data_IF_879262704735
#
_entry.id   IF_879262704735
#
_cell.length_a   1.000
_cell.length_b   1.000
_cell.length_c   1.000
_cell.angle_alpha   90.00
_cell.angle_beta   90.00
_cell.angle_gamma   90.00
#
_symmetry.space_group_name_H-M   'P 1'
#
loop_
_entity.id
_entity.type
_entity.pdbx_description
1 polymer ?
#
# COMPACT_ATOMS: atom_id res chain seq x y z
N UNK A 1 54.55 -45.94 -3.85
CA UNK A 1 53.91 -44.97 -3.15
C UNK A 1 52.97 -43.96 -3.61
N UNK A 2 51.55 -44.35 -3.80
CA UNK A 2 50.73 -43.43 -4.73
C UNK A 2 49.67 -43.12 -3.91
N UNK A 3 49.87 -41.86 -3.64
CA UNK A 3 49.07 -41.28 -2.84
C UNK A 3 47.76 -40.48 -3.87
N UNK A 4 46.68 -41.42 -3.56
CA UNK A 4 44.93 -40.22 -4.30
C UNK A 4 44.89 -39.77 -2.82
N UNK A 5 44.68 -38.20 -3.95
CA UNK A 5 43.69 -37.34 -3.32
C UNK A 5 42.85 -37.43 -3.78
N UNK A 6 41.51 -37.41 -2.69
CA UNK A 6 39.74 -37.25 -2.99
C UNK A 6 39.92 -35.98 -2.77
N UNK A 7 39.33 -35.52 -3.60
CA UNK A 7 38.74 -34.02 -4.01
C UNK A 7 37.26 -34.21 -3.38
N UNK A 8 37.22 -33.47 -2.29
CA UNK A 8 35.70 -33.30 -2.02
C UNK A 8 35.13 -31.87 -2.39
N UNK A 9 34.30 -32.03 -3.15
CA UNK A 9 33.46 -31.17 -4.27
C UNK A 9 32.50 -31.14 -3.60
N UNK A 10 32.05 -30.10 -2.60
CA UNK A 10 31.25 -29.76 -1.02
C UNK A 10 30.22 -28.55 -2.66
N UNK A 11 29.56 -29.53 -3.16
CA UNK A 11 28.19 -28.49 -3.44
C UNK A 11 27.47 -27.79 -2.58
N UNK A 12 27.62 -26.41 -2.60
CA UNK A 12 26.91 -25.49 -2.08
C UNK A 12 25.54 -25.37 -2.37
N UNK A 13 24.68 -26.03 -1.96
CA UNK A 13 23.19 -25.72 -2.33
C UNK A 13 22.44 -24.16 -1.67
N UNK A 14 22.88 -22.75 -2.40
CA UNK A 14 22.43 -21.96 -2.54
C UNK A 14 20.56 -21.95 -2.59
N UNK A 15 20.52 -21.61 -1.17
CA UNK A 15 19.13 -21.64 -0.95
C UNK A 15 18.25 -19.97 -1.60
N UNK A 16 18.41 -19.92 -2.68
CA UNK A 16 17.77 -18.72 -3.43
C UNK A 16 16.67 -18.26 -2.47
N UNK A 17 16.80 -17.51 -1.35
CA UNK A 17 15.88 -16.90 -0.85
C UNK A 17 15.23 -16.21 -1.89
N UNK A 18 13.59 -15.82 -2.45
CA UNK A 18 13.07 -15.29 -3.40
C UNK A 18 12.84 -14.36 -2.33
N UNK A 19 13.75 -13.29 -3.03
CA UNK A 19 13.48 -11.93 -1.74
C UNK A 19 12.35 -11.14 -2.92
N UNK A 20 11.25 -10.79 -2.13
CA UNK A 20 10.08 -9.95 -2.55
C UNK A 20 10.75 -9.19 -3.16
N UNK A 21 9.73 -8.63 -4.37
CA UNK A 21 10.34 -7.17 -5.17
C UNK A 21 9.96 -6.57 -3.83
N UNK A 22 11.19 -5.57 -3.31
CA UNK A 22 10.51 -4.52 -2.37
C UNK A 22 10.48 -3.24 -3.13
N UNK A 23 10.42 -3.23 -4.72
CA UNK A 23 10.08 -2.43 -4.97
C UNK A 23 8.17 -2.08 -5.81
N UNK A 24 8.38 -3.37 -5.75
CA UNK A 24 6.61 -3.79 -6.04
C UNK A 24 5.53 -2.78 -5.07
N UNK A 25 4.86 -2.11 -5.53
CA UNK A 25 3.80 -1.27 -4.96
C UNK A 25 2.95 -2.25 -3.62
N UNK A 26 2.57 -1.80 -2.75
CA UNK A 26 1.42 -2.82 -1.61
C UNK A 26 1.18 -2.13 -1.00
N UNK A 27 0.21 -2.32 -0.15
CA UNK A 27 -0.54 -2.02 0.79
C UNK A 27 -1.08 -3.12 1.96
N UNK A 28 -0.55 -3.35 3.29
CA UNK A 28 -1.30 -3.72 4.27
C UNK A 28 -2.08 -2.71 5.24
N UNK A 29 -3.47 -3.42 5.39
CA UNK A 29 -4.11 -3.01 6.59
C UNK A 29 -4.80 -3.72 7.53
N UNK A 30 -5.35 -3.54 8.64
CA UNK A 30 -6.26 -4.24 9.20
C UNK A 30 -7.47 -3.99 9.90
N UNK A 31 -8.16 -4.97 10.31
CA UNK A 31 -9.55 -4.15 10.28
C UNK A 31 -9.03 -3.60 12.00
N UNK A 32 -9.85 -2.50 12.42
CA UNK A 32 -9.46 -1.69 13.20
C UNK A 32 -10.62 -0.81 13.42
N UNK A 33 -10.49 -0.42 14.96
CA UNK A 33 -11.03 0.88 15.43
C UNK A 33 -11.07 2.12 14.57
N UNK A 34 -11.92 2.61 14.18
CA UNK A 34 -11.74 4.18 13.88
C UNK A 34 -12.38 5.09 14.68
N UNK A 35 -13.05 4.73 16.37
CA UNK A 35 -13.79 6.00 16.92
C UNK A 35 -12.73 7.16 16.95
N UNK A 36 -11.78 7.33 17.08
CA UNK A 36 -10.40 8.27 16.91
C UNK A 36 -10.40 9.45 15.82
N UNK A 37 -11.15 8.75 14.86
CA UNK A 37 -10.86 9.66 13.74
C UNK A 37 -10.04 9.30 12.91
N UNK A 38 -8.78 8.03 13.30
CA UNK A 38 -7.70 8.09 12.47
C UNK A 38 -8.21 6.33 11.63
N UNK A 39 -7.65 6.02 10.64
CA UNK A 39 -7.40 4.65 10.19
C UNK A 39 -5.78 4.68 9.65
N UNK A 40 -5.20 3.39 9.89
CA UNK A 40 -3.60 3.35 9.48
C UNK A 40 -3.92 2.66 8.87
N UNK A 41 -2.40 2.00 8.19
CA UNK A 41 -1.55 0.74 7.61
C UNK A 41 -0.66 0.34 7.88
N UNK A 42 -0.51 -0.79 8.46
CA UNK A 42 0.81 -1.21 8.76
C UNK A 42 2.22 -0.81 8.05
N UNK A 43 1.62 -1.37 6.56
CA UNK A 43 3.36 -0.99 5.59
C UNK A 43 2.44 -0.72 4.34
N UNK A 44 3.21 0.45 3.84
CA UNK A 44 2.91 0.85 2.62
C UNK A 44 3.92 1.17 1.76
N UNK A 45 4.27 0.11 0.73
CA UNK A 45 5.26 0.55 -0.53
C UNK A 45 5.12 0.85 -1.60
N UNK A 46 5.26 2.49 -1.80
CA UNK A 46 5.15 3.03 -2.71
C UNK A 46 6.45 3.40 -3.90
N UNK A 47 6.09 3.58 -5.12
CA UNK A 47 6.97 3.55 -5.85
C UNK A 47 7.46 4.62 -6.48
N UNK A 48 7.06 5.81 -5.94
CA UNK A 48 7.26 7.33 -5.87
C UNK A 48 6.48 8.08 -4.49
N UNK A 49 6.51 9.06 -4.20
CA UNK A 49 6.15 10.05 -3.45
C UNK A 49 5.03 10.15 -3.94
N UNK A 50 3.65 10.39 -3.48
CA UNK A 50 2.27 9.84 -3.28
C UNK A 50 1.64 9.88 -2.08
N UNK A 51 0.46 9.07 -2.34
CA UNK A 51 -0.65 9.26 -1.04
C UNK A 51 -1.31 8.12 -1.02
N UNK A 52 -1.82 7.31 0.28
CA UNK A 52 -2.29 6.72 0.62
C UNK A 52 -3.82 7.43 1.02
N UNK A 53 -4.96 6.67 0.21
CA UNK A 53 -6.20 7.46 0.08
C UNK A 53 -7.29 6.37 0.30
N UNK A 54 -8.12 6.84 1.89
CA UNK A 54 -9.15 6.10 2.23
C UNK A 54 -10.42 6.39 1.24
N UNK A 55 -10.90 5.64 0.89
CA UNK A 55 -12.33 5.17 0.05
C UNK A 55 -13.33 4.66 1.02
N UNK A 56 -14.75 4.89 0.97
CA UNK A 56 -15.78 4.13 1.06
C UNK A 56 -16.09 2.84 0.42
N UNK A 57 -16.07 2.13 0.98
CA UNK A 57 -16.89 0.74 0.34
C UNK A 57 -17.69 0.29 0.66
N UNK A 58 -17.76 -1.26 -0.04
CA UNK A 58 -18.62 -2.23 0.24
C UNK A 58 -18.09 -3.42 -0.15
N UNK A 59 -19.40 -4.57 -0.06
CA UNK A 59 -18.99 -5.71 -0.34
C UNK A 59 -18.55 -6.10 -2.06
N UNK A 60 -19.11 -4.75 -2.70
CA UNK A 60 -18.70 -5.29 -4.33
C UNK A 60 -17.54 -4.54 -4.25
N UNK A 61 -16.71 -4.07 -3.15
CA UNK A 61 -15.06 -4.24 -3.17
C UNK A 61 -14.87 -2.40 -4.34
N UNK A 62 -16.22 -1.70 -4.77
CA UNK A 62 -15.20 -0.74 -5.49
C UNK A 62 -15.51 0.89 -4.93
N UNK A 63 -14.31 1.25 -5.45
CA UNK A 63 -13.67 2.59 -4.81
C UNK A 63 -14.77 3.60 -5.07
N UNK A 64 -14.97 4.03 -3.90
CA UNK A 64 -16.54 4.97 -3.27
C UNK A 64 -15.57 6.46 -3.38
N UNK A 65 -16.09 7.48 -2.32
CA UNK A 65 -15.85 8.67 -1.91
C UNK A 65 -14.51 8.85 -1.16
N UNK A 66 -14.12 10.13 -1.57
CA UNK A 66 -12.42 9.99 -0.61
C UNK A 66 -13.01 10.60 1.14
N UNK A 67 -12.85 9.62 2.11
CA UNK A 67 -12.83 10.17 3.45
C UNK A 67 -11.72 10.65 3.81
N UNK A 68 -10.28 10.52 3.52
CA UNK A 68 -8.89 10.69 4.32
C UNK A 68 -8.29 10.09 2.92
N UNK A 69 -6.92 10.75 3.39
CA UNK A 69 -5.79 10.31 2.73
C UNK A 69 -4.26 10.93 3.66
N UNK A 70 -2.80 10.40 3.52
CA UNK A 70 -1.85 10.71 4.21
C UNK A 70 -0.92 10.41 2.95
N UNK A 71 0.27 11.49 3.38
CA UNK A 71 1.63 11.44 2.64
C UNK A 71 1.90 10.04 2.31
N UNK A 72 2.45 10.10 1.61
CA UNK A 72 4.00 8.72 0.95
C UNK A 72 5.29 9.32 0.45
N UNK A 73 6.25 8.47 1.04
CA UNK A 73 7.22 8.82 1.01
C UNK A 73 7.62 7.35 -0.72
N UNK A 74 8.33 7.66 -1.78
CA UNK A 74 8.98 6.49 -2.55
C UNK A 74 9.76 5.44 -1.27
N UNK A 75 9.18 4.52 -1.91
CA UNK A 75 9.68 3.73 -1.04
C UNK A 75 9.00 2.95 0.19
N UNK A 76 9.78 2.23 1.12
CA UNK A 76 8.41 1.34 2.54
C UNK A 76 8.27 2.57 3.00
N UNK A 77 6.98 2.57 3.73
CA UNK A 77 6.70 3.80 5.05
C UNK A 77 6.01 2.39 5.56
N UNK A 78 5.70 2.82 6.97
CA UNK A 78 5.20 1.98 8.18
C UNK A 78 4.39 2.79 8.84
N UNK A 79 3.68 2.35 9.80
CA UNK A 79 2.68 3.25 10.55
C UNK A 79 2.00 4.49 9.85
N UNK A 80 1.61 4.04 8.60
CA UNK A 80 0.97 5.31 7.53
C UNK A 80 -0.31 6.05 8.47
N UNK A 81 -0.80 6.75 8.92
CA UNK A 81 -2.04 7.21 9.57
C UNK A 81 -2.83 8.44 8.85
N UNK A 82 -4.44 8.46 8.64
CA UNK A 82 -4.53 8.70 7.39
C UNK A 82 -5.57 9.56 8.51
N UNK A 83 -5.90 11.13 8.82
CA UNK A 83 -7.00 11.44 9.42
C UNK A 83 -8.37 11.24 8.68
N UNK A 84 -9.36 10.77 8.78
CA UNK A 84 -11.01 10.75 8.25
C UNK A 84 -11.29 12.18 8.51
N UNK A 85 -12.26 12.43 7.31
CA UNK A 85 -12.49 14.00 7.08
C UNK A 85 -14.18 14.06 7.19
N UNK A 86 -14.20 12.50 7.76
CA UNK A 86 -15.66 12.29 7.94
C UNK A 86 -16.18 11.07 8.93
N UNK A 87 -17.02 11.22 9.46
CA UNK A 87 -17.40 10.00 10.43
C UNK A 87 -17.84 8.21 9.64
N UNK A 88 -17.03 7.77 10.15
CA UNK A 88 -16.74 6.73 9.63
C UNK A 88 -17.75 5.73 11.18
N UNK A 89 -18.40 4.80 10.77
CA UNK A 89 -19.50 4.07 11.91
C UNK A 89 -18.51 2.73 11.89
N UNK A 90 -19.14 1.99 13.08
CA UNK A 90 -18.25 0.57 13.25
C UNK A 90 -19.31 -0.41 12.19
N UNK A 91 -18.47 -1.25 11.62
CA UNK A 91 -19.35 -1.99 10.52
C UNK A 91 -19.24 -1.34 9.27
N UNK A 92 -18.61 -0.68 8.78
CA UNK A 92 -18.06 0.32 7.82
C UNK A 92 -17.00 -0.26 7.10
N UNK A 93 -16.76 -0.38 5.56
CA UNK A 93 -15.61 -1.14 5.28
C UNK A 93 -14.97 0.23 4.31
N UNK A 94 -13.39 0.20 4.56
CA UNK A 94 -12.77 1.03 3.79
C UNK A 94 -11.83 0.48 2.86
N UNK A 95 -11.66 1.34 1.78
CA UNK A 95 -10.51 0.83 0.86
C UNK A 95 -9.14 1.44 0.68
N UNK A 96 -8.07 1.28 1.62
CA UNK A 96 -6.82 1.89 1.27
C UNK A 96 -6.35 1.69 0.25
N UNK A 97 -6.32 2.56 -0.44
CA UNK A 97 -5.31 2.59 -1.81
C UNK A 97 -4.17 3.53 -2.29
N UNK A 98 -3.00 3.20 -2.66
CA UNK A 98 -2.07 3.80 -3.06
C UNK A 98 -2.21 5.02 -4.46
N UNK A 99 -1.87 6.11 -4.00
CA UNK A 99 -2.27 7.24 -5.30
C UNK A 99 -0.87 8.00 -6.01
N UNK A 100 -0.67 8.34 -7.16
CA UNK A 100 0.41 9.00 -7.57
C UNK A 100 0.46 10.34 -6.66
N UNK A 101 1.73 11.21 -6.79
CA UNK A 101 1.30 12.61 -6.70
C UNK A 101 1.99 13.06 -8.05
N UNK A 102 0.87 13.39 -8.94
CA UNK A 102 1.45 13.33 -10.61
C UNK A 102 -0.15 14.02 -10.77
N UNK A 103 0.25 14.87 -11.85
CA UNK A 103 -1.01 15.91 -12.63
C UNK A 103 -1.14 16.77 -11.42
N UNK A 104 -2.21 18.06 -11.90
CA UNK A 104 -3.12 18.69 -10.93
C UNK A 104 -1.87 20.03 -11.63
N UNK A 105 -2.11 21.18 -10.17
CA UNK A 105 -1.82 22.09 -10.27
C UNK A 105 -0.92 22.18 -9.15
N UNK A 106 -0.42 21.73 -7.83
CA UNK A 106 0.13 21.66 -7.29
C UNK A 106 0.79 20.61 -6.66
N UNK A 107 2.64 20.25 -6.66
CA UNK A 107 2.87 19.22 -5.94
C UNK A 107 3.01 19.48 -4.83
N UNK A 108 2.41 18.34 -4.16
CA UNK A 108 2.36 17.91 -2.31
C UNK A 108 1.26 18.36 -1.80
N UNK A 109 0.47 18.64 -2.74
CA UNK A 109 -1.05 18.98 -2.17
C UNK A 109 -1.74 18.04 -3.14
N UNK A 110 -2.98 17.29 -2.31
CA UNK A 110 -3.75 16.47 -2.65
C UNK A 110 -4.79 16.83 -3.37
N UNK A 111 -5.19 16.72 -4.73
CA UNK A 111 -5.85 17.37 -5.89
C UNK A 111 -6.54 16.13 -6.38
N UNK A 112 -6.92 14.80 -5.98
CA UNK A 112 -7.67 13.82 -6.07
C UNK A 112 -9.19 13.86 -5.78
N UNK A 113 -10.17 13.76 -7.02
CA UNK A 113 -11.67 13.28 -6.33
C UNK A 113 -11.90 12.13 -7.14
N UNK A 114 -12.89 11.56 -7.00
CA UNK A 114 -13.48 10.02 -7.53
C UNK A 114 -13.46 10.78 -8.77
N UNK A 115 -12.94 9.58 -9.80
CA UNK A 115 -12.84 10.13 -11.30
C UNK A 115 -12.16 10.60 -11.80
N UNK A 116 -11.26 11.36 -11.30
CA UNK A 116 -10.40 12.28 -11.02
C UNK A 116 -8.79 11.83 -11.88
N UNK A 117 -8.19 12.59 -12.82
CA UNK A 117 -7.01 12.31 -13.50
C UNK A 117 -5.63 12.54 -12.61
N UNK A 118 -5.89 13.66 -11.92
CA UNK A 118 -4.92 13.98 -10.97
C UNK A 118 -4.56 13.26 -9.41
N UNK A 119 -3.41 12.83 -8.92
CA UNK A 119 -3.40 12.05 -8.14
C UNK A 119 -3.54 10.90 -8.01
N UNK A 120 -4.53 10.31 -9.13
CA UNK A 120 -5.27 9.16 -9.52
C UNK A 120 -4.45 8.05 -8.75
N UNK A 121 -4.94 6.81 -9.25
CA UNK A 121 -4.51 5.42 -8.60
C UNK A 121 -3.62 5.17 -9.35
N UNK A 122 -2.65 4.24 -8.75
CA UNK A 122 -1.90 3.20 -9.54
C UNK A 122 -2.13 2.15 -9.52
N UNK A 123 -1.44 1.18 -10.64
CA UNK A 123 -1.82 -0.15 -11.22
C UNK A 123 -0.62 -0.87 -11.17
N UNK A 124 -0.84 -2.25 -10.44
CA UNK A 124 0.28 -2.91 -11.30
C UNK A 124 -0.34 -4.08 -11.86
N UNK A 125 0.16 -4.44 -12.88
CA UNK A 125 -0.82 -5.40 -13.81
C UNK A 125 -2.18 -5.15 -14.06
N UNK A 126 -2.65 -4.21 -14.10
CA UNK A 126 -3.90 -3.81 -14.56
C UNK A 126 -4.65 -3.87 -13.15
N UNK A 127 -4.58 -3.97 -11.90
CA UNK A 127 -5.36 -4.17 -10.60
C UNK A 127 -4.62 -2.97 -9.43
N UNK A 128 -5.42 -2.37 -8.98
CA UNK A 128 -5.41 -1.20 -8.11
C UNK A 128 -5.16 -1.89 -6.76
N UNK A 129 -3.78 -0.99 -6.11
CA UNK A 129 -3.12 -1.75 -5.25
C UNK A 129 -4.01 -0.92 -3.73
N UNK A 130 -4.58 -1.52 -3.28
CA UNK A 130 -5.39 -1.58 -2.23
C UNK A 130 -5.48 -2.82 -1.36
N UNK A 131 -6.32 -2.05 0.30
CA UNK A 131 -6.17 -3.58 1.13
C UNK A 131 -8.11 -2.53 1.63
N UNK A 132 -8.56 -3.58 1.84
CA UNK A 132 -9.78 -3.42 2.21
C UNK A 132 -10.02 -3.81 3.57
N UNK A 133 -10.35 -2.76 4.32
CA UNK A 133 -11.03 -3.46 6.15
C UNK A 133 -12.05 -2.94 6.31
N UNK A 134 -12.48 -3.37 7.58
CA UNK A 134 -13.82 -3.10 8.33
C UNK A 134 -13.40 -2.17 9.41
N UNK A 135 -14.25 -1.02 9.86
CA UNK A 135 -14.13 -0.77 10.73
C UNK A 135 -15.03 -1.16 11.98
N UNK A 136 -14.00 -1.50 13.20
CA UNK A 136 -14.48 -2.05 14.30
C UNK A 136 -15.29 -0.70 15.50
#
# INVERSE_FOLDING_TARGET
>A
MKFILSAITAAALGTGALAQDETTPSIAASDQSVSNGVVSAERVMAPANGWMVVHRTDSEMAPGPVVGYAPLRAGENTDVAAILQEDVASGEMLMLMVHTEEGGMDSGIFEYTLGASEDGPIRVEGNLVTSVITAE
#
